data_IF_824629993554
#
_entry.id   IF_824629993554
#
_cell.length_a   1.000
_cell.length_b   1.000
_cell.length_c   1.000
_cell.angle_alpha   90.00
_cell.angle_beta   90.00
_cell.angle_gamma   90.00
#
_symmetry.space_group_name_H-M   'P 1'
#
loop_
_entity.id
_entity.type
_entity.pdbx_description
1 polymer ?
#
# COMPACT_ATOMS: atom_id res chain seq x y z
N UNK A 1 -16.65 17.48 -0.47
CA UNK A 1 -15.58 16.69 -0.61
C UNK A 1 -16.51 15.24 -0.21
N UNK A 2 -16.39 14.76 -1.86
CA UNK A 2 -17.27 12.85 -1.80
C UNK A 2 -15.50 12.36 -2.42
N UNK A 3 -15.17 10.97 -1.42
CA UNK A 3 -13.97 10.25 -1.76
C UNK A 3 -14.29 10.09 -3.18
N UNK A 4 -14.97 9.21 -3.37
CA UNK A 4 -15.45 9.09 -5.22
C UNK A 4 -14.43 10.16 -6.64
N UNK A 5 -14.90 11.78 -5.89
CA UNK A 5 -14.98 12.47 -7.17
C UNK A 5 -13.49 12.55 -6.72
N UNK A 6 -12.53 12.21 -5.47
CA UNK A 6 -11.05 13.02 -5.43
C UNK A 6 -10.25 11.96 -6.28
N UNK A 7 -10.53 10.35 -6.23
CA UNK A 7 -9.38 9.65 -6.38
C UNK A 7 -8.73 9.77 -7.93
N UNK A 8 -9.24 10.40 -8.58
CA UNK A 8 -8.39 10.52 -10.38
C UNK A 8 -7.36 11.23 -9.81
N UNK A 9 -8.31 13.17 -9.81
CA UNK A 9 -7.42 14.22 -9.66
C UNK A 9 -5.74 13.37 -8.51
N UNK A 10 -6.24 12.72 -7.44
CA UNK A 10 -5.46 12.70 -6.72
C UNK A 10 -4.28 11.15 -6.54
N UNK A 11 -4.34 10.58 -7.85
CA UNK A 11 -3.73 9.63 -8.79
C UNK A 11 -2.70 10.39 -9.82
N UNK A 12 -3.29 11.83 -10.56
CA UNK A 12 -2.81 12.14 -11.43
C UNK A 12 -1.68 13.10 -10.70
N UNK A 13 -2.28 13.37 -9.08
CA UNK A 13 -0.91 14.10 -8.59
C UNK A 13 -0.12 13.22 -7.78
N UNK A 14 -0.21 12.17 -7.71
CA UNK A 14 0.56 11.26 -7.17
C UNK A 14 1.57 10.42 -8.31
N UNK A 15 1.18 10.48 -9.66
CA UNK A 15 1.82 10.67 -10.91
C UNK A 15 2.94 11.78 -11.23
N UNK A 16 2.39 12.87 -11.06
CA UNK A 16 3.23 14.00 -11.49
C UNK A 16 4.02 14.20 -10.32
N UNK A 17 4.35 13.98 -9.15
CA UNK A 17 4.89 13.93 -7.94
C UNK A 17 5.73 13.35 -7.36
N UNK A 18 5.56 11.67 -7.37
CA UNK A 18 6.38 10.48 -7.06
C UNK A 18 6.87 9.85 -8.69
N UNK A 19 6.45 9.70 -9.84
CA UNK A 19 7.03 9.56 -10.98
C UNK A 19 6.64 8.45 -11.00
N UNK A 20 7.34 7.47 -11.72
CA UNK A 20 7.08 6.10 -11.72
C UNK A 20 6.72 5.00 -10.44
N UNK A 21 4.91 4.97 -10.84
CA UNK A 21 4.25 4.26 -9.71
C UNK A 21 3.46 3.21 -10.18
N UNK A 22 2.73 2.58 -9.78
CA UNK A 22 0.98 2.14 -9.84
C UNK A 22 0.27 2.16 -8.87
N UNK A 23 -0.88 2.31 -8.81
CA UNK A 23 -1.95 2.65 -8.08
C UNK A 23 -3.10 1.28 -7.70
N UNK A 24 -3.18 0.99 -6.93
CA UNK A 24 -3.97 -0.18 -6.53
C UNK A 24 -4.82 0.28 -5.30
N UNK A 25 -6.48 0.07 -5.95
CA UNK A 25 -7.63 0.63 -4.83
C UNK A 25 -8.12 -0.73 -4.05
N UNK A 26 -8.66 -0.10 -2.94
CA UNK A 26 -9.23 -1.05 -1.73
C UNK A 26 -8.82 -2.12 -1.97
N UNK A 27 -7.38 -2.14 -0.71
CA UNK A 27 -6.45 -3.41 -0.97
C UNK A 27 -6.56 -4.01 0.66
N UNK A 28 -7.84 -5.11 0.63
CA UNK A 28 -8.32 -5.88 2.30
C UNK A 28 -6.64 -6.14 3.00
N UNK A 29 -6.69 -5.39 4.32
CA UNK A 29 -5.04 -6.18 4.95
C UNK A 29 -5.32 -6.18 6.38
N UNK A 30 -5.87 -8.26 6.47
CA UNK A 30 -6.44 -8.40 7.50
C UNK A 30 -7.89 -7.99 7.71
N UNK A 31 -8.02 -7.11 9.04
CA UNK A 31 -9.11 -6.63 9.22
C UNK A 31 -10.06 -5.24 8.71
N UNK A 32 -8.44 -4.62 8.47
CA UNK A 32 -8.78 -3.03 7.87
C UNK A 32 -8.76 -3.24 6.33
N UNK A 33 -8.96 -1.93 5.11
CA UNK A 33 -8.91 -1.74 4.10
C UNK A 33 -8.05 -0.86 4.06
N UNK A 34 -7.14 -1.05 3.50
CA UNK A 34 -6.56 0.61 2.75
C UNK A 34 -7.30 1.12 1.37
N UNK A 35 -7.52 2.68 1.01
CA UNK A 35 -8.41 2.75 0.31
C UNK A 35 -7.35 3.32 -0.81
N UNK A 36 -6.11 3.52 -0.91
CA UNK A 36 -5.41 3.55 -2.00
C UNK A 36 -3.86 2.73 -1.65
N UNK A 37 -3.51 2.10 -2.29
CA UNK A 37 -2.14 1.21 -1.92
C UNK A 37 -0.97 2.12 -3.47
N UNK A 38 0.02 2.95 -3.20
CA UNK A 38 0.66 3.31 -4.54
C UNK A 38 2.36 2.40 -4.51
N UNK A 39 2.33 1.57 -5.23
CA UNK A 39 3.56 0.73 -5.38
C UNK A 39 4.69 1.76 -6.35
N UNK A 40 6.08 1.44 -5.78
CA UNK A 40 7.09 2.80 -6.12
C UNK A 40 7.91 1.31 -5.84
N UNK A 41 8.83 1.51 -6.99
CA UNK A 41 9.74 0.22 -7.79
C UNK A 41 10.79 -0.74 -6.37
N UNK A 42 11.14 0.44 -5.19
CA UNK A 42 11.20 -0.25 -4.42
C UNK A 42 10.48 0.16 -2.74
N UNK A 43 9.35 0.41 -3.10
CA UNK A 43 8.63 0.53 -1.20
C UNK A 43 7.08 0.60 -2.31
N UNK A 44 6.51 -0.35 -1.22
CA UNK A 44 5.34 0.14 -0.93
C UNK A 44 4.11 1.16 0.13
N UNK A 45 3.68 2.09 -0.63
CA UNK A 45 2.87 2.97 0.55
C UNK A 45 1.75 3.04 0.82
N UNK A 46 1.31 2.80 1.78
CA UNK A 46 -0.58 2.82 2.59
C UNK A 46 -0.73 4.61 2.41
N UNK A 47 -1.91 4.50 1.27
CA UNK A 47 -2.93 6.02 1.61
C UNK A 47 -4.25 5.75 2.21
N UNK A 48 -4.18 6.33 3.07
CA UNK A 48 -5.62 6.51 3.89
C UNK A 48 -6.22 7.79 3.32
N UNK A 49 -7.47 7.79 2.93
CA UNK A 49 -8.43 9.47 2.21
C UNK A 49 -9.51 9.32 3.55
N UNK A 50 -9.35 10.69 4.05
CA UNK A 50 -10.29 11.44 4.85
C UNK A 50 -11.16 12.68 3.93
N UNK A 51 -12.42 12.38 4.42
CA UNK A 51 -13.19 13.35 3.78
C UNK A 51 -13.35 14.38 5.01
N UNK A 52 -14.36 15.23 4.56
CA UNK A 52 -14.42 16.60 5.21
C UNK A 52 -15.54 16.12 6.65
N UNK A 53 -16.28 14.45 6.23
CA UNK A 53 -16.97 13.87 7.27
C UNK A 53 -16.63 13.13 8.28
N UNK A 54 -15.63 12.64 7.65
CA UNK A 54 -14.41 11.57 8.66
C UNK A 54 -14.37 11.97 9.73
N UNK A 55 -14.88 11.24 10.86
CA UNK A 55 -14.02 11.57 12.27
C UNK A 55 -13.05 10.97 12.45
N UNK A 56 -12.13 11.20 13.49
CA UNK A 56 -11.06 10.48 13.79
C UNK A 56 -10.53 8.71 14.47
N UNK A 57 -11.85 8.51 15.28
CA UNK A 57 -12.29 7.72 16.08
C UNK A 57 -11.98 6.48 15.70
N UNK A 58 -11.82 5.76 14.39
CA UNK A 58 -10.56 5.15 14.15
C UNK A 58 -9.28 5.16 13.66
N UNK A 59 -9.03 6.45 13.47
CA UNK A 59 -7.41 6.23 13.09
C UNK A 59 -6.63 5.59 13.22
N UNK A 60 -6.46 5.99 14.83
CA UNK A 60 -5.71 5.49 15.51
C UNK A 60 -5.40 4.03 15.52
N UNK A 61 -6.30 2.95 14.80
CA UNK A 61 -6.23 1.80 14.37
C UNK A 61 -6.10 1.44 13.64
N UNK A 62 -6.37 2.34 12.52
CA UNK A 62 -5.70 2.51 11.40
C UNK A 62 -4.51 2.47 11.02
N UNK A 63 -3.75 3.31 11.43
CA UNK A 63 -2.54 4.09 11.73
C UNK A 63 -1.45 2.70 11.96
N UNK A 64 -1.58 1.82 13.59
CA UNK A 64 -1.13 0.66 13.91
C UNK A 64 -1.22 -0.37 12.77
N UNK A 65 -2.10 -0.95 11.84
CA UNK A 65 -2.76 -1.62 10.65
C UNK A 65 -1.51 -1.34 9.46
N UNK A 66 -1.65 0.00 9.21
CA UNK A 66 -1.03 0.83 8.09
C UNK A 66 0.50 0.23 8.13
N UNK A 67 0.75 0.93 9.59
CA UNK A 67 2.67 0.78 10.01
C UNK A 67 2.99 -0.49 9.83
N UNK A 68 2.13 -1.52 9.95
CA UNK A 68 2.07 -3.27 9.79
C UNK A 68 2.95 -3.77 8.01
N UNK A 69 1.89 -2.95 7.47
CA UNK A 69 1.90 -3.28 6.12
C UNK A 69 3.04 -2.78 5.12
N UNK A 70 2.81 -1.28 5.43
CA UNK A 70 3.53 -0.34 4.69
C UNK A 70 4.83 0.25 5.00
N UNK A 71 5.63 -0.04 3.94
CA UNK A 71 7.17 0.74 4.10
C UNK A 71 7.27 2.38 4.34
N UNK A 72 6.04 3.18 3.95
CA UNK A 72 5.95 4.32 4.62
C UNK A 72 3.85 4.74 4.27
N UNK A 73 3.72 5.57 4.71
CA UNK A 73 2.19 5.92 4.90
C UNK A 73 1.86 7.20 4.35
N UNK A 74 0.61 7.72 4.21
CA UNK A 74 0.18 8.79 3.80
C UNK A 74 -1.06 8.90 4.22
N UNK A 75 -1.56 10.07 4.68
CA UNK A 75 -2.98 9.90 4.91
C UNK A 75 -3.37 11.81 3.72
N UNK A 76 -4.26 11.35 3.45
CA UNK A 76 -4.70 12.27 3.06
C UNK A 76 -6.22 13.05 3.41
N UNK A 77 -6.28 14.10 3.81
CA UNK A 77 -7.06 15.35 4.43
C UNK A 77 -7.97 16.23 3.95
N UNK A 78 -9.11 16.68 3.77
CA UNK A 78 -9.39 18.25 3.49
C UNK A 78 -8.69 19.18 3.85
N UNK A 79 -8.76 20.58 3.58
CA UNK A 79 -8.09 21.30 3.77
C UNK A 79 -8.84 22.18 5.05
N UNK A 80 -9.51 21.44 5.76
CA UNK A 80 -10.83 21.96 6.74
C UNK A 80 -10.10 20.51 7.76
N UNK A 81 -9.51 19.78 7.40
CA UNK A 81 -9.33 18.61 8.58
C UNK A 81 -7.89 18.56 9.04
N UNK A 82 -6.99 19.52 7.51
CA UNK A 82 -5.27 19.60 7.87
C UNK A 82 -5.00 20.25 9.01
N UNK A 83 -6.02 20.96 10.18
CA UNK A 83 -5.39 21.69 11.21
C UNK A 83 -4.95 20.64 12.43
N UNK A 84 -5.44 19.37 12.32
CA UNK A 84 -5.74 18.19 13.51
C UNK A 84 -4.83 17.05 13.03
N UNK A 85 -4.77 16.70 11.62
CA UNK A 85 -4.34 15.39 11.22
C UNK A 85 -3.13 14.88 12.05
N UNK A 86 -1.88 15.77 11.83
CA UNK A 86 -0.61 15.89 12.56
C UNK A 86 -0.30 15.12 13.82
N UNK A 87 -1.38 15.16 14.57
CA UNK A 87 -1.69 15.03 16.40
C UNK A 87 -2.39 13.25 16.16
N UNK A 88 -2.88 12.91 15.08
CA UNK A 88 -3.07 11.86 15.04
C UNK A 88 -2.87 11.13 14.09
N UNK A 89 -1.32 11.26 13.37
CA UNK A 89 -0.62 10.59 12.71
C UNK A 89 1.15 10.56 13.07
N UNK A 90 1.53 9.19 13.30
CA UNK A 90 3.14 9.45 13.41
C UNK A 90 3.85 10.49 12.62
N UNK A 91 5.00 11.68 13.45
CA UNK A 91 5.64 12.00 12.52
C UNK A 91 6.36 11.64 10.93
N UNK A 92 6.37 9.98 10.78
CA UNK A 92 7.25 10.00 9.55
C UNK A 92 6.06 9.73 8.78
N UNK A 93 4.81 10.01 8.97
CA UNK A 93 3.68 9.95 7.75
C UNK A 93 3.48 10.78 7.32
N UNK A 94 3.32 11.06 5.47
CA UNK A 94 2.87 12.05 5.00
C UNK A 94 1.67 12.38 4.88
N UNK A 95 1.46 13.60 4.83
CA UNK A 95 0.62 14.43 4.58
C UNK A 95 0.02 14.65 3.56
N UNK A 96 -0.64 14.87 2.66
CA UNK A 96 -1.19 15.34 1.06
C UNK A 96 -2.71 15.83 1.99
N UNK A 97 -2.91 17.40 1.61
CA UNK A 97 -4.26 18.65 2.33
C UNK A 97 -4.98 18.42 0.49
N UNK A 98 -6.17 18.63 0.63
CA UNK A 98 -6.60 18.73 -0.50
C UNK A 98 -7.84 19.77 -0.46
N UNK A 99 -7.46 20.41 -1.47
CA UNK A 99 -8.89 21.42 -1.45
C UNK A 99 -9.46 21.60 -2.78
N UNK A 100 -10.96 21.96 -2.59
CA UNK A 100 -12.20 21.85 -3.58
C UNK A 100 -12.07 23.20 -4.08
N UNK A 101 -11.98 23.23 -5.60
CA UNK A 101 -12.00 24.77 -6.15
C UNK A 101 -12.79 24.55 -7.26
N UNK A 102 -13.25 25.88 -7.77
CA UNK A 102 -14.04 25.92 -8.80
C UNK A 102 -13.71 24.91 -9.92
N UNK A 103 -12.29 25.20 -10.06
CA UNK A 103 -11.90 24.23 -11.21
C UNK A 103 -11.30 22.68 -11.21
N UNK A 104 -11.73 22.50 -9.54
CA UNK A 104 -11.32 20.86 -9.39
C UNK A 104 -10.59 20.64 -7.91
N UNK A 105 -9.82 19.46 -7.67
CA UNK A 105 -9.16 19.37 -6.51
C UNK A 105 -7.60 19.94 -6.91
N UNK A 106 -7.62 20.61 -5.91
CA UNK A 106 -5.84 21.47 -5.80
C UNK A 106 -5.47 20.28 -4.40
N UNK A 107 -4.01 19.99 -4.90
CA UNK A 107 -3.44 18.94 -3.89
C UNK A 107 -1.63 19.62 -3.30
N UNK A 108 -1.75 19.64 -2.33
CA UNK A 108 -0.61 19.82 -1.45
C UNK A 108 -0.04 18.92 -0.83
N UNK A 109 0.96 19.22 -0.51
CA UNK A 109 2.29 17.96 -0.30
C UNK A 109 2.22 18.87 1.23
N UNK A 110 1.66 18.79 2.61
CA UNK A 110 2.02 19.55 3.75
C UNK A 110 3.13 19.10 4.40
N UNK A 111 3.38 17.47 4.32
CA UNK A 111 4.70 16.79 4.93
C UNK A 111 4.56 15.50 4.04
N UNK A 112 6.29 15.64 3.47
CA UNK A 112 6.87 14.27 2.88
C UNK A 112 6.55 13.18 4.02
N UNK A 113 6.71 11.71 3.26
CA UNK A 113 6.33 10.55 4.13
C UNK A 113 7.78 10.09 4.67
N UNK A 114 8.44 9.50 5.60
CA UNK A 114 9.69 9.13 6.18
C UNK A 114 9.43 7.54 6.05
N UNK A 115 10.98 6.76 5.58
CA UNK A 115 10.57 5.49 6.04
C UNK A 115 9.72 4.88 7.19
N UNK A 116 8.88 3.74 6.77
CA UNK A 116 8.31 3.49 8.49
C UNK A 116 8.68 2.27 9.14
N UNK A 117 9.49 2.48 10.55
CA UNK A 117 10.11 1.17 11.17
C UNK A 117 9.80 0.21 11.72
N UNK A 118 8.33 0.26 11.58
CA UNK A 118 7.04 -0.20 12.00
C UNK A 118 6.52 -1.76 11.29
N UNK A 119 6.86 -1.62 9.90
CA UNK A 119 6.70 -2.57 8.99
C UNK A 119 6.75 -3.62 9.08
N UNK A 120 6.23 -4.85 8.93
CA UNK A 120 6.57 -6.41 9.23
C UNK A 120 6.61 -6.92 7.61
N UNK A 121 7.52 -7.59 7.19
CA UNK A 121 7.50 -8.10 6.01
C UNK A 121 6.94 -9.00 5.77
N UNK A 122 6.60 -10.23 6.74
CA UNK A 122 5.22 -11.09 6.67
C UNK A 122 3.83 -10.16 6.38
N UNK A 123 3.74 -9.46 6.96
CA UNK A 123 2.32 -8.57 6.70
C UNK A 123 2.48 -8.25 5.34
N UNK A 124 3.38 -7.26 4.76
CA UNK A 124 3.49 -6.78 3.39
C UNK A 124 3.14 -7.77 2.36
N UNK A 125 4.32 -8.80 2.81
CA UNK A 125 3.74 -10.25 1.74
C UNK A 125 2.12 -10.25 1.70
N UNK A 126 1.49 -10.61 2.24
CA UNK A 126 0.08 -10.51 2.69
C UNK A 126 -0.49 -9.78 1.50
N UNK A 127 -0.20 -8.70 1.01
CA UNK A 127 -0.26 -7.75 -0.02
C UNK A 127 -0.47 -8.56 -1.32
N UNK A 128 0.36 -9.29 -1.27
CA UNK A 128 1.22 -10.24 -2.93
C UNK A 128 -0.05 -11.37 -3.00
N UNK A 129 -0.81 -11.44 -4.55
CA UNK A 129 -1.51 -12.94 -4.64
C UNK A 129 -0.62 -14.23 -4.55
N UNK A 130 -1.83 -15.01 -4.67
CA UNK A 130 -0.76 -16.47 -5.15
C UNK A 130 -0.18 -16.91 -5.55
N UNK A 131 -0.22 -16.33 -7.22
CA UNK A 131 0.67 -16.21 -8.55
C UNK A 131 1.91 -15.63 -7.95
N UNK A 132 1.77 -14.16 -7.30
CA UNK A 132 2.92 -13.20 -7.22
C UNK A 132 4.02 -14.35 -6.19
N UNK A 133 3.49 -14.93 -5.56
CA UNK A 133 4.11 -15.42 -4.46
C UNK A 133 5.09 -16.17 -5.31
N UNK A 134 4.11 -17.52 -6.15
CA UNK A 134 4.74 -18.66 -6.78
C UNK A 134 5.67 -17.86 -7.62
N UNK A 135 6.01 -16.42 -8.43
CA UNK A 135 6.86 -16.04 -8.87
C UNK A 135 8.05 -15.72 -8.08
N UNK A 136 8.04 -15.45 -6.99
CA UNK A 136 9.30 -14.92 -5.85
C UNK A 136 9.80 -16.34 -5.57
N UNK A 137 9.08 -17.62 -5.48
CA UNK A 137 9.43 -18.51 -5.32
C UNK A 137 10.30 -18.92 -6.57
N UNK A 138 9.84 -19.27 -7.77
CA UNK A 138 10.71 -18.99 -8.88
C UNK A 138 11.95 -18.97 -8.75
N UNK A 139 12.08 -16.93 -8.71
CA UNK A 139 13.33 -16.61 -8.86
C UNK A 139 14.33 -16.90 -8.08
N UNK A 140 14.08 -17.70 -6.84
CA UNK A 140 14.63 -18.00 -5.60
C UNK A 140 14.96 -19.55 -6.17
N UNK A 141 14.42 -20.32 -6.77
CA UNK A 141 14.80 -21.77 -7.00
C UNK A 141 14.26 -22.93 -6.01
N UNK A 142 12.76 -22.27 -5.37
CA UNK A 142 12.20 -22.90 -4.32
C UNK A 142 11.37 -23.77 -5.09
N UNK A 143 10.79 -24.94 -3.98
CA UNK A 143 10.10 -25.52 -4.68
C UNK A 143 8.42 -25.29 -4.83
N UNK A 144 7.89 -25.76 -5.83
CA UNK A 144 6.43 -25.30 -5.81
C UNK A 144 5.33 -25.72 -4.58
N UNK A 145 5.21 -24.81 -4.02
CA UNK A 145 4.01 -25.49 -2.90
C UNK A 145 2.60 -25.34 -3.18
N UNK A 146 2.07 -25.82 -4.41
CA UNK A 146 0.72 -25.44 -4.78
C UNK A 146 -0.57 -26.02 -3.71
N UNK A 147 -0.27 -26.79 -2.85
CA UNK A 147 -1.48 -27.41 -1.93
C UNK A 147 -1.24 -26.55 -0.56
N UNK A 148 -0.54 -26.10 -0.07
CA UNK A 148 0.22 -25.18 1.16
C UNK A 148 -1.02 -23.38 0.73
N UNK A 149 -0.84 -23.55 2.29
CA UNK A 149 -1.81 -21.45 2.34
C UNK A 149 -0.49 -21.20 1.88
N UNK A 150 -1.22 -19.48 1.65
CA UNK A 150 -0.40 -18.05 1.48
C UNK A 150 0.91 -18.24 2.82
N UNK A 151 0.09 -18.46 3.77
CA UNK A 151 1.42 -18.06 5.17
C UNK A 151 2.15 -19.18 5.20
N UNK A 152 2.18 -20.30 4.22
CA UNK A 152 3.19 -21.20 4.77
C UNK A 152 4.04 -20.54 3.61
N UNK A 153 3.80 -20.48 2.45
CA UNK A 153 4.71 -20.02 1.25
C UNK A 153 5.21 -18.43 1.79
N UNK A 154 4.98 -17.94 2.09
CA UNK A 154 5.14 -16.62 2.74
C UNK A 154 6.29 -17.11 4.02
N UNK A 155 6.28 -17.92 4.78
CA UNK A 155 6.93 -18.30 6.06
C UNK A 155 8.45 -18.77 4.96
N UNK A 156 8.31 -19.71 4.22
CA UNK A 156 8.99 -20.43 3.17
C UNK A 156 10.36 -19.48 2.21
N UNK A 157 9.40 -18.56 2.14
CA UNK A 157 10.80 -17.18 1.33
C UNK A 157 11.02 -16.26 2.67
N UNK A 158 10.58 -16.40 3.52
CA UNK A 158 11.04 -15.04 4.74
C UNK A 158 12.03 -16.05 5.23
N UNK A 159 12.46 -17.78 5.28
CA UNK A 159 13.28 -18.14 6.48
C UNK A 159 14.90 -18.08 5.12
N UNK A 160 14.74 -17.44 4.02
CA UNK A 160 15.41 -17.31 3.47
C UNK A 160 16.21 -15.81 3.32
N UNK A 161 15.56 -15.02 4.82
CA UNK A 161 15.74 -13.84 3.82
C UNK A 161 16.65 -13.62 5.93
N UNK A 162 17.89 -12.97 6.18
CA UNK A 162 18.48 -11.84 5.54
C UNK A 162 19.48 -13.15 4.44
N UNK A 163 19.58 -14.43 4.50
CA UNK A 163 21.00 -14.74 4.66
C UNK A 163 21.31 -15.03 3.38
N UNK A 164 19.78 -15.80 2.55
CA UNK A 164 20.10 -15.78 0.54
C UNK A 164 19.70 -14.96 0.16
N UNK A 165 18.51 -14.30 0.40
CA UNK A 165 17.60 -13.33 0.10
C UNK A 165 17.97 -11.82 0.66
N UNK A 166 18.58 -10.70 0.55
CA UNK A 166 18.72 -9.76 1.14
C UNK A 166 17.47 -8.55 1.09
N UNK A 167 17.04 -8.42 2.49
CA UNK A 167 15.52 -7.53 2.35
C UNK A 167 15.50 -6.49 1.69
N UNK A 168 16.44 -5.81 0.74
CA UNK A 168 15.91 -4.52 -0.13
C UNK A 168 15.97 -5.43 -1.40
N UNK A 169 16.29 -6.67 -1.71
CA UNK A 169 16.25 -7.55 -2.54
C UNK A 169 14.54 -7.94 -2.87
N UNK A 170 14.00 -8.74 -1.35
CA UNK A 170 13.14 -8.95 -1.77
C UNK A 170 11.95 -7.79 -1.57
N UNK A 171 12.15 -6.49 -1.07
CA UNK A 171 11.65 -5.58 -1.45
C UNK A 171 11.25 -5.07 -2.62
N UNK A 172 11.73 -5.10 -3.79
CA UNK A 172 12.10 -4.64 -4.93
C UNK A 172 11.29 -6.00 -5.79
N UNK A 173 11.66 -7.38 -5.30
CA UNK A 173 10.58 -8.08 -5.59
C UNK A 173 9.27 -8.19 -5.49
N UNK A 174 8.38 -7.43 -4.19
CA UNK A 174 7.43 -7.42 -3.87
C UNK A 174 6.76 -6.39 -4.67
N UNK A 175 7.49 -5.33 -4.37
CA UNK A 175 7.04 -3.96 -5.70
C UNK A 175 6.76 -4.51 -6.93
N UNK A 176 7.78 -4.74 -7.73
CA UNK A 176 7.44 -6.07 -9.46
C UNK A 176 6.50 -6.64 -9.44
N UNK A 177 6.32 -7.48 -8.83
CA UNK A 177 4.87 -8.90 -8.47
C UNK A 177 4.01 -7.82 -8.52
N UNK A 178 3.67 -6.38 -8.03
CA UNK A 178 2.59 -5.64 -7.30
C UNK A 178 2.50 -4.58 -8.50
N UNK A 179 3.34 -3.97 -9.16
CA UNK A 179 3.65 -3.38 -10.42
C UNK A 179 3.09 -3.98 -12.05
N UNK A 180 3.57 -5.32 -11.65
CA UNK A 180 3.21 -6.13 -13.12
C UNK A 180 1.90 -7.08 -12.88
N UNK A 181 0.73 -6.86 -11.51
CA UNK A 181 -0.25 -7.69 -11.31
C UNK A 181 -1.27 -7.09 -12.22
N UNK A 182 -1.86 -8.41 -12.91
CA UNK A 182 -2.80 -8.46 -14.17
C UNK A 182 -3.95 -9.07 -13.19
N UNK A 183 -5.26 -8.52 -13.22
CA UNK A 183 -6.23 -8.42 -12.70
C UNK A 183 -7.04 -9.67 -13.53
N UNK A 184 -7.03 -9.74 -14.94
CA UNK A 184 -7.35 -10.78 -15.72
C UNK A 184 -7.04 -11.94 -15.09
N UNK A 185 -5.80 -12.79 -15.31
CA UNK A 185 -5.52 -13.60 -14.90
C UNK A 185 -6.18 -14.21 -13.36
N UNK A 186 -6.17 -13.13 -12.30
CA UNK A 186 -6.61 -13.81 -11.02
C UNK A 186 -8.78 -13.97 -11.30
N UNK A 187 -9.13 -13.30 -12.22
CA UNK A 187 -10.38 -14.29 -12.46
C UNK A 187 -10.46 -15.59 -13.39
N UNK A 188 -9.42 -15.83 -14.07
CA UNK A 188 -9.41 -16.86 -14.62
C UNK A 188 -8.54 -18.03 -13.68
N UNK A 189 -8.60 -18.01 -12.86
CA UNK A 189 -7.73 -18.60 -12.01
C UNK A 189 -9.36 -19.11 -10.63
N UNK A 190 -10.12 -17.95 -10.87
CA UNK A 190 -11.50 -18.20 -9.92
C UNK A 190 -12.68 -19.23 -10.85
N UNK A 191 -12.64 -18.70 -11.89
CA UNK A 191 -13.84 -19.70 -12.79
C UNK A 191 -13.24 -21.13 -13.23
N UNK A 192 -11.79 -21.69 -12.20
CA UNK A 192 -11.49 -22.68 -12.06
C UNK A 192 -11.46 -23.67 -11.24
N UNK A 193 -12.16 -23.39 -10.01
CA UNK A 193 -12.81 -23.30 -9.02
C UNK A 193 -14.16 -23.83 -8.90
#
# INVERSE_FOLDING_TARGET
>A
MHDANMREPLFDFLDAHYGMNRILEEKTMGKSRADVVMVLPDKVVGIEIKSDADTYARLSRQVKDYDRYFDANIAVVGSHHGLHIEEHVPDYWGIITVEETEKGFDFYVLREFLPNQKNVLKKKMELLWRPELAAIQKQHDMPKYREKSRAFVTGKILALVPERIPVDVLNREISDQLFERDYTLADRERSRL
#
